data_IF_540002514497
#
_entry.id   IF_540002514497
#
_cell.length_a   1.000
_cell.length_b   1.000
_cell.length_c   1.000
_cell.angle_alpha   90.00
_cell.angle_beta   90.00
_cell.angle_gamma   90.00
#
_symmetry.space_group_name_H-M   'P 1'
#
loop_
_entity.id
_entity.type
_entity.pdbx_description
1 polymer ?
#
# COMPACT_ATOMS: atom_id res chain seq x y z
N UNK A 1 5.19 -9.45 -15.74
CA UNK A 1 5.83 -7.96 -15.88
C UNK A 1 6.45 -7.37 -14.88
N UNK A 2 7.74 -7.27 -14.88
CA UNK A 2 8.64 -6.54 -13.67
C UNK A 2 7.42 -5.48 -13.00
N UNK A 3 7.33 -4.45 -13.67
CA UNK A 3 6.47 -3.77 -12.86
C UNK A 3 5.40 -4.07 -12.33
N UNK A 4 4.19 -5.27 -12.44
CA UNK A 4 3.29 -5.95 -11.66
C UNK A 4 4.14 -6.45 -10.39
N UNK A 5 5.07 -7.54 -10.49
CA UNK A 5 5.60 -8.17 -9.44
C UNK A 5 6.00 -7.07 -8.72
N UNK A 6 6.62 -5.92 -8.88
CA UNK A 6 7.05 -5.01 -8.00
C UNK A 6 5.86 -4.62 -7.47
N UNK A 7 4.97 -3.89 -8.06
CA UNK A 7 3.49 -3.90 -7.37
C UNK A 7 2.87 -4.37 -6.26
N UNK A 8 3.03 -5.26 -6.84
CA UNK A 8 2.80 -6.99 -5.57
C UNK A 8 3.16 -7.21 -4.32
N UNK A 9 4.67 -6.81 -4.24
CA UNK A 9 5.76 -6.72 -3.79
C UNK A 9 5.84 -6.31 -2.33
N UNK A 10 5.83 -5.01 -2.86
CA UNK A 10 5.50 -3.52 -2.00
C UNK A 10 4.31 -3.28 -1.40
N UNK A 11 3.09 -3.99 -1.98
CA UNK A 11 1.87 -3.93 -1.63
C UNK A 11 1.86 -4.70 -0.40
N UNK A 12 2.16 -6.17 -0.86
CA UNK A 12 2.25 -7.50 0.65
C UNK A 12 3.36 -6.98 1.05
N UNK A 13 4.38 -6.15 1.72
CA UNK A 13 5.03 -6.17 2.64
C UNK A 13 4.09 -4.39 3.54
N UNK A 14 3.74 -3.90 2.29
CA UNK A 14 2.88 -2.98 3.18
C UNK A 14 1.67 -3.46 3.81
N UNK A 15 1.14 -4.56 3.76
CA UNK A 15 -0.39 -4.91 4.15
C UNK A 15 0.37 -5.83 4.84
N UNK A 16 1.50 -6.72 5.05
CA UNK A 16 2.37 -7.14 6.12
C UNK A 16 2.22 -6.37 7.12
N UNK A 17 2.83 -5.08 7.13
CA UNK A 17 2.86 -3.93 8.16
C UNK A 17 1.85 -3.85 8.72
N UNK A 18 0.91 -3.53 8.09
CA UNK A 18 -0.96 -3.19 8.45
C UNK A 18 -1.57 -4.20 9.31
N UNK A 19 -1.16 -5.49 8.96
CA UNK A 19 -1.46 -6.79 9.80
C UNK A 19 -0.65 -6.82 10.76
N UNK A 20 0.03 -6.67 11.04
CA UNK A 20 1.28 -6.48 12.05
C UNK A 20 1.03 -5.44 13.30
N UNK A 21 1.22 -4.50 12.36
CA UNK A 21 0.17 -3.18 12.93
C UNK A 21 -0.64 -3.53 13.69
N UNK A 22 -1.95 -3.75 13.15
CA UNK A 22 -3.31 -4.19 13.50
C UNK A 22 -3.10 -5.05 14.61
N UNK A 23 -2.63 -6.73 14.37
CA UNK A 23 -2.37 -7.14 15.41
C UNK A 23 -1.76 -6.86 16.63
N UNK A 24 -0.55 -6.24 17.05
CA UNK A 24 0.23 -5.23 17.95
C UNK A 24 -0.59 -4.60 18.57
N UNK A 25 -1.49 -3.68 17.90
CA UNK A 25 -2.83 -2.59 18.76
C UNK A 25 -3.92 -3.35 19.32
N UNK A 26 -4.41 -4.84 18.80
CA UNK A 26 -5.36 -5.54 18.93
C UNK A 26 -4.56 -6.32 20.16
N UNK A 27 -3.72 -7.08 19.85
CA UNK A 27 -3.15 -7.90 20.96
C UNK A 27 -2.63 -7.27 21.88
N UNK A 28 -2.40 -6.04 22.17
CA UNK A 28 -1.88 -5.13 23.86
C UNK A 28 -3.36 -5.02 24.27
N UNK A 29 -4.46 -5.26 23.75
CA UNK A 29 -5.82 -5.18 24.71
C UNK A 29 -6.46 -6.47 24.74
N UNK A 30 -6.45 -7.81 23.97
CA UNK A 30 -7.40 -8.61 24.54
C UNK A 30 -6.88 -9.86 24.14
N UNK A 31 -7.03 -10.86 24.77
CA UNK A 31 -6.43 -12.45 24.32
C UNK A 31 -8.06 -12.42 23.67
N UNK A 32 -7.42 -13.96 22.67
CA UNK A 32 -8.61 -14.44 21.91
C UNK A 32 -9.96 -13.28 21.38
N UNK A 33 -9.59 -13.14 19.98
CA UNK A 33 -10.62 -13.65 19.33
C UNK A 33 -10.26 -13.91 17.29
N UNK A 34 -10.95 -14.45 17.07
CA UNK A 34 -10.37 -15.41 15.75
C UNK A 34 -11.06 -14.66 14.68
N UNK A 35 -10.94 -13.80 14.43
CA UNK A 35 -11.54 -12.34 13.00
C UNK A 35 -10.30 -11.65 12.65
N UNK A 36 -9.00 -12.05 11.59
CA UNK A 36 -9.23 -11.68 10.55
C UNK A 36 -8.39 -11.93 9.39
N UNK A 37 -7.35 -13.10 10.29
CA UNK A 37 -6.52 -13.59 9.63
C UNK A 37 -6.41 -14.47 7.97
N UNK A 38 -8.21 -14.68 8.09
CA UNK A 38 -8.65 -15.81 6.81
C UNK A 38 -9.16 -14.42 5.64
N UNK A 39 -9.34 -13.35 6.47
CA UNK A 39 -10.11 -12.65 5.55
C UNK A 39 -9.31 -11.69 4.34
N UNK A 40 -7.77 -11.58 4.87
CA UNK A 40 -6.98 -11.32 4.87
C UNK A 40 -5.85 -11.80 3.57
N UNK A 41 -5.89 -13.39 4.39
CA UNK A 41 -5.37 -14.29 3.14
C UNK A 41 -6.11 -14.49 1.91
N UNK A 42 -7.47 -14.45 2.33
CA UNK A 42 -8.91 -14.37 0.68
C UNK A 42 -8.32 -13.42 -0.10
N UNK A 43 -7.79 -12.06 0.84
CA UNK A 43 -7.72 -10.79 -0.09
C UNK A 43 -6.21 -10.62 -0.74
N UNK A 44 -5.27 -11.34 -0.21
CA UNK A 44 -3.76 -11.54 -0.61
C UNK A 44 -3.92 -12.50 -1.91
N UNK A 45 -4.57 -13.46 -1.79
CA UNK A 45 -5.07 -13.97 -2.76
C UNK A 45 -5.48 -13.95 -3.85
N UNK A 46 -6.81 -13.20 -3.78
CA UNK A 46 -7.59 -12.62 -5.11
C UNK A 46 -6.62 -11.96 -5.66
N UNK A 47 -5.93 -10.39 -4.75
CA UNK A 47 -4.49 -9.90 -5.21
C UNK A 47 -3.45 -10.56 -6.26
N UNK A 48 -3.26 -12.00 -5.77
CA UNK A 48 -2.39 -12.82 -6.60
C UNK A 48 -2.99 -12.58 -7.74
N UNK A 49 -3.88 -13.49 -7.80
CA UNK A 49 -4.86 -13.80 -9.03
C UNK A 49 -5.24 -12.90 -9.83
N UNK A 50 -5.43 -11.52 -9.61
CA UNK A 50 -5.50 -10.42 -10.42
C UNK A 50 -4.19 -9.94 -10.72
N UNK A 51 -2.90 -10.17 -10.08
CA UNK A 51 -1.85 -9.91 -10.77
C UNK A 51 -1.20 -10.75 -11.86
N UNK A 52 -1.38 -12.08 -11.39
CA UNK A 52 -1.18 -12.73 -12.35
C UNK A 52 -2.02 -12.95 -13.92
N UNK A 53 -3.52 -12.92 -13.43
CA UNK A 53 -4.11 -12.98 -14.83
C UNK A 53 -3.69 -11.68 -15.31
N UNK A 54 -3.31 -10.62 -14.78
CA UNK A 54 -2.87 -9.28 -15.97
C UNK A 54 -1.77 -8.88 -16.30
N UNK A 55 -0.79 -9.81 -15.75
CA UNK A 55 1.07 -10.24 -16.58
C UNK A 55 0.85 -10.93 -17.35
N UNK A 56 -0.62 -11.92 -17.24
CA UNK A 56 -0.65 -12.83 -18.69
C UNK A 56 -1.41 -11.62 -19.65
N UNK A 57 -2.16 -11.39 -19.71
CA UNK A 57 -2.62 -9.94 -20.45
C UNK A 57 -1.65 -9.04 -20.84
N UNK A 58 -0.79 -8.95 -20.39
CA UNK A 58 0.34 -8.04 -20.34
C UNK A 58 1.08 -8.45 -21.83
N UNK A 59 1.30 -9.66 -21.80
CA UNK A 59 2.21 -10.51 -22.30
C UNK A 59 1.50 -10.63 -23.97
N UNK A 60 0.22 -11.27 -23.83
CA UNK A 60 -0.47 -11.68 -24.76
C UNK A 60 -1.02 -10.43 -25.63
N UNK A 61 -1.67 -9.46 -24.83
CA UNK A 61 -1.87 -8.23 -25.83
C UNK A 61 -1.32 -6.79 -25.71
N UNK A 62 0.30 -6.58 -25.87
CA UNK A 62 0.61 -5.90 -25.72
C UNK A 62 0.95 -4.85 -26.13
N UNK A 63 0.07 -4.62 -27.64
CA UNK A 63 -0.29 -3.71 -28.26
C UNK A 63 -1.24 -3.00 -28.32
N UNK A 64 -2.37 -3.43 -26.94
CA UNK A 64 -3.47 -3.44 -26.96
C UNK A 64 -3.61 -2.03 -25.65
N UNK A 65 -4.13 -1.00 -25.99
CA UNK A 65 -4.42 -0.04 -24.45
C UNK A 65 -5.59 -0.22 -23.79
N UNK A 66 -5.71 -1.64 -23.70
CA UNK A 66 -6.67 -2.40 -22.87
C UNK A 66 -5.70 -2.30 -21.48
N UNK A 67 -5.00 -2.99 -22.11
CA UNK A 67 -3.60 -3.49 -21.22
C UNK A 67 -3.48 -2.65 -19.97
N UNK A 68 -2.88 -1.14 -20.40
CA UNK A 68 -3.11 0.31 -19.96
C UNK A 68 -3.46 0.46 -19.08
N UNK A 69 -4.85 0.51 -19.50
CA UNK A 69 -6.29 1.00 -18.90
C UNK A 69 -6.22 -0.13 -17.31
N UNK A 70 -6.19 -1.72 -18.01
CA UNK A 70 -6.27 -2.49 -16.70
C UNK A 70 -5.11 -2.18 -15.53
N UNK A 71 -4.46 -2.04 -15.79
CA UNK A 71 -3.06 -1.34 -15.22
C UNK A 71 -3.32 -0.13 -14.57
N UNK A 72 -3.55 0.88 -15.01
CA UNK A 72 -4.44 2.00 -14.08
C UNK A 72 -5.32 1.46 -13.41
N UNK A 73 -6.23 1.30 -13.81
CA UNK A 73 -7.48 0.31 -12.73
C UNK A 73 -7.16 -0.14 -11.34
N UNK A 74 -5.84 -1.23 -12.02
CA UNK A 74 -5.20 -2.21 -11.08
C UNK A 74 -4.87 -1.46 -9.63
N UNK A 75 -4.37 -0.60 -10.06
CA UNK A 75 -3.09 0.61 -9.19
C UNK A 75 -4.14 1.51 -8.48
N UNK A 76 -4.97 2.00 -8.80
CA UNK A 76 -6.20 2.92 -8.04
C UNK A 76 -7.55 1.70 -7.34
N UNK A 77 -7.24 0.60 -8.01
CA UNK A 77 -8.10 -0.32 -6.72
C UNK A 77 -7.47 -0.98 -5.77
N UNK A 78 -6.46 -1.14 -5.70
CA UNK A 78 -5.36 -1.62 -4.56
C UNK A 78 -4.87 -0.43 -3.78
N UNK A 79 -4.99 0.73 -4.37
CA UNK A 79 -4.55 1.91 -3.62
C UNK A 79 -5.81 2.25 -2.52
N UNK A 80 -7.21 2.34 -3.27
CA UNK A 80 -8.65 2.34 -2.65
C UNK A 80 -8.26 1.48 -1.51
N UNK A 81 -8.12 0.14 -1.57
CA UNK A 81 -8.21 -1.04 -1.25
C UNK A 81 -7.31 -1.13 0.48
N UNK A 82 -6.10 -0.27 0.12
CA UNK A 82 -4.91 -0.01 1.50
C UNK A 82 -5.38 1.48 2.23
N UNK A 83 -6.37 2.44 1.39
CA UNK A 83 -6.52 3.34 2.31
C UNK A 83 -7.89 2.71 3.26
N UNK A 84 -8.47 2.42 2.62
CA UNK A 84 -10.08 1.89 3.07
C UNK A 84 -9.37 1.05 4.36
N UNK A 85 -8.56 0.08 4.13
CA UNK A 85 -7.87 -1.28 5.32
C UNK A 85 -7.74 0.07 6.52
N UNK A 86 -6.22 0.61 6.14
CA UNK A 86 -5.52 1.66 7.00
C UNK A 86 -6.88 2.64 7.92
N UNK A 87 -7.74 3.04 7.19
CA UNK A 87 -8.37 4.07 7.44
C UNK A 87 -9.58 3.13 8.64
N UNK A 88 -9.64 2.29 8.57
CA UNK A 88 -10.84 1.14 9.53
C UNK A 88 -9.70 1.09 10.28
N UNK A 89 -8.33 0.48 10.28
CA UNK A 89 -8.15 0.28 11.45
C UNK A 89 -7.11 1.43 12.30
N UNK A 90 -7.77 2.56 11.99
CA UNK A 90 -7.79 4.03 12.31
C UNK A 90 -8.62 4.09 12.85
N UNK A 91 -9.64 3.86 12.28
CA UNK A 91 -10.95 4.16 13.12
C UNK A 91 -11.10 3.46 14.43
N UNK A 92 -11.17 2.21 14.03
CA UNK A 92 -11.04 1.08 15.01
C UNK A 92 -10.10 1.58 15.75
N UNK A 93 -9.06 1.76 16.10
CA UNK A 93 -8.16 2.06 16.98
C UNK A 93 -8.53 3.14 17.94
N UNK A 94 -8.86 4.33 17.25
CA UNK A 94 -9.75 5.82 17.78
C UNK A 94 -11.07 5.28 18.54
N UNK A 95 -11.53 4.40 18.21
CA UNK A 95 -12.58 3.83 18.87
C UNK A 95 -12.46 3.04 20.17
N UNK A 96 -11.13 2.27 19.91
CA UNK A 96 -10.77 1.45 21.30
C UNK A 96 -10.51 2.55 22.41
N UNK A 97 -9.70 3.89 21.80
CA UNK A 97 -9.24 4.57 22.80
C UNK A 97 -10.37 5.34 23.51
N UNK A 98 -11.60 5.45 22.90
CA UNK A 98 -12.17 6.31 23.48
C UNK A 98 -12.95 5.68 24.72
N UNK A 99 -13.15 4.01 24.73
CA UNK A 99 -13.97 3.53 25.44
C UNK A 99 -13.07 2.96 26.29
N UNK A 100 -11.65 3.19 26.29
CA UNK A 100 -10.96 3.01 27.61
C UNK A 100 -10.44 4.47 28.42
N UNK A 101 -10.63 5.74 27.67
CA UNK A 101 -10.63 6.53 28.47
C UNK A 101 -11.39 7.08 29.27
N UNK A 102 -12.88 6.17 29.23
CA UNK A 102 -13.77 6.61 30.05
C UNK A 102 -13.10 5.49 31.44
N UNK A 103 -12.40 4.61 31.37
CA UNK A 103 -12.05 4.04 32.35
C UNK A 103 -10.99 4.79 33.45
N UNK A 104 -11.18 4.98 34.40
CA UNK A 104 -10.52 6.06 35.56
C UNK A 104 -8.89 5.11 36.01
N UNK A 105 -8.08 5.27 35.61
CA UNK A 105 -6.95 4.76 36.28
C UNK A 105 -5.94 4.84 35.04
N UNK A 106 -5.90 4.82 33.94
CA UNK A 106 -4.14 4.75 33.08
C UNK A 106 -4.08 5.81 31.88
N UNK A 107 -3.39 6.79 32.36
CA UNK A 107 -3.32 8.47 31.93
C UNK A 107 -2.34 7.75 30.51
N UNK A 108 -1.66 9.18 29.89
CA UNK A 108 -1.28 9.76 28.97
C UNK A 108 -0.19 8.92 28.43
N UNK A 109 0.57 8.25 28.62
CA UNK A 109 1.92 6.75 28.04
C UNK A 109 1.36 6.61 27.03
N UNK A 110 -0.20 5.38 26.68
CA UNK A 110 -0.49 4.55 26.11
C UNK A 110 -0.96 5.49 24.93
N UNK A 111 -1.28 6.75 24.74
CA UNK A 111 -1.55 7.24 23.41
C UNK A 111 -0.36 8.16 22.90
N UNK A 112 0.85 8.41 22.86
CA UNK A 112 1.87 8.21 22.32
C UNK A 112 2.29 7.27 21.88
N UNK A 113 2.84 6.15 22.00
CA UNK A 113 2.71 4.69 21.42
C UNK A 113 1.95 4.52 20.02
N UNK A 114 0.83 4.72 20.00
CA UNK A 114 -0.28 4.44 19.36
C UNK A 114 -0.24 5.70 18.53
N UNK A 115 0.35 6.89 18.10
CA UNK A 115 0.20 7.58 17.34
C UNK A 115 1.52 7.91 16.85
N UNK A 116 2.62 7.30 17.02
CA UNK A 116 4.22 6.77 16.37
C UNK A 116 3.98 5.77 15.29
N UNK A 117 2.75 4.88 15.84
CA UNK A 117 2.42 3.82 14.28
C UNK A 117 1.92 4.45 13.52
N UNK A 118 0.98 5.14 13.89
CA UNK A 118 0.07 5.79 12.56
C UNK A 118 0.73 6.48 11.72
N UNK A 119 2.05 7.44 12.28
CA UNK A 119 2.46 8.17 11.45
C UNK A 119 3.65 7.53 10.67
N UNK A 120 3.77 6.34 10.94
CA UNK A 120 4.97 5.83 10.06
C UNK A 120 3.81 5.05 9.08
N UNK A 121 2.71 4.32 9.23
CA UNK A 121 2.04 3.95 8.31
C UNK A 121 1.76 5.24 7.22
N UNK A 122 0.88 6.28 7.60
CA UNK A 122 1.38 7.73 6.55
C UNK A 122 2.20 7.87 6.07
N UNK A 123 3.62 7.53 6.62
CA UNK A 123 4.55 8.21 6.10
C UNK A 123 4.77 6.79 4.53
N UNK A 124 4.66 5.42 5.05
CA UNK A 124 4.74 4.51 4.20
C UNK A 124 3.77 4.24 2.90
N UNK A 125 2.33 4.79 2.88
CA UNK A 125 1.24 5.39 2.14
C UNK A 125 1.95 6.12 1.30
N UNK A 126 2.60 7.34 1.62
CA UNK A 126 2.87 8.55 0.89
C UNK A 126 3.88 8.46 0.18
N UNK A 127 5.17 7.53 0.23
CA UNK A 127 6.36 7.33 -0.30
C UNK A 127 5.86 6.46 -1.23
N UNK A 128 4.94 5.16 -0.93
CA UNK A 128 4.24 4.57 -2.28
C UNK A 128 3.68 5.36 -2.72
N UNK A 129 2.49 5.81 -3.10
CA UNK A 129 2.32 7.16 -3.66
C UNK A 129 2.94 7.92 -4.71
N UNK A 130 4.50 8.20 -4.13
CA UNK A 130 5.25 9.36 -4.61
C UNK A 130 6.26 8.40 -5.13
N UNK A 131 6.37 7.88 -4.99
CA UNK A 131 7.29 6.46 -6.03
C UNK A 131 6.08 5.90 -7.47
N UNK A 132 4.80 5.47 -6.99
CA UNK A 132 4.00 4.97 -8.45
C UNK A 132 3.41 6.27 -9.01
N UNK A 133 2.68 6.97 -8.43
CA UNK A 133 2.00 8.38 -9.01
C UNK A 133 2.85 8.50 -10.37
N UNK A 134 4.25 9.15 -10.55
CA UNK A 134 4.65 9.58 -11.64
C UNK A 134 4.82 8.51 -13.07
N UNK A 135 4.94 7.40 -12.93
CA UNK A 135 4.61 6.32 -13.87
C UNK A 135 3.37 6.14 -14.23
N UNK A 136 2.46 5.93 -13.43
CA UNK A 136 0.70 5.82 -13.63
C UNK A 136 0.47 7.32 -14.31
N UNK A 137 0.38 8.59 -14.14
CA UNK A 137 0.77 9.44 -14.60
C UNK A 137 0.92 9.95 -16.06
N UNK A 138 2.23 9.25 -16.29
CA UNK A 138 2.63 8.51 -17.75
C UNK A 138 2.01 7.66 -17.89
N UNK A 139 1.11 6.62 -17.68
CA UNK A 139 0.29 5.64 -18.50
C UNK A 139 -0.56 6.55 -19.04
N UNK A 140 -1.18 7.45 -17.92
CA UNK A 140 -2.55 7.93 -17.88
C UNK A 140 -2.38 9.04 -19.39
N UNK A 141 -1.34 9.98 -19.32
CA UNK A 141 -1.63 11.06 -20.47
C UNK A 141 -0.34 10.31 -21.61
N UNK A 142 0.43 9.13 -21.93
CA UNK A 142 0.42 8.41 -23.20
C UNK A 142 -1.06 7.95 -23.89
N UNK A 143 -2.33 7.56 -23.07
CA UNK A 143 -3.61 7.15 -23.54
C UNK A 143 -4.03 8.61 -23.40
N UNK A 144 -4.29 9.68 -23.04
CA UNK A 144 -5.46 10.65 -23.10
C UNK A 144 -4.65 11.69 -24.07
N UNK A 145 -3.62 11.97 -24.16
CA UNK A 145 -2.85 13.22 -25.28
C UNK A 145 -1.51 13.12 -25.65
N UNK A 146 -1.40 11.71 -26.61
CA UNK A 146 -0.37 11.28 -27.48
C UNK A 146 0.53 12.32 -27.89
N UNK A 147 -0.14 13.25 -28.85
CA UNK A 147 0.23 14.45 -29.68
C UNK A 147 0.61 15.68 -29.19
N UNK A 148 0.06 16.05 -27.91
CA UNK A 148 0.80 17.22 -27.32
C UNK A 148 1.83 17.12 -26.63
N UNK A 149 2.34 18.47 -27.20
CA UNK A 149 3.85 18.04 -26.64
C UNK A 149 4.18 18.84 -25.27
N UNK A 150 3.24 19.44 -24.71
CA UNK A 150 3.77 19.33 -23.32
C UNK A 150 3.31 17.56 -22.44
N UNK A 151 2.63 16.96 -23.02
CA UNK A 151 2.47 15.12 -22.72
C UNK A 151 3.57 14.69 -23.07
N UNK A 152 4.43 15.20 -24.40
CA UNK A 152 5.17 14.35 -24.80
C UNK A 152 6.76 14.40 -24.32
N UNK A 153 6.96 16.05 -24.05
CA UNK A 153 7.47 16.40 -22.63
C UNK A 153 8.04 15.31 -21.18
N UNK A 154 6.59 15.50 -20.89
CA UNK A 154 6.47 14.31 -19.70
C UNK A 154 6.58 12.62 -20.08
N UNK A 155 6.11 12.42 -20.90
CA UNK A 155 6.81 11.48 -21.93
C UNK A 155 8.19 10.77 -21.52
N UNK A 156 9.44 11.78 -22.18
CA UNK A 156 10.46 12.43 -22.36
C UNK A 156 11.15 11.27 -20.74
N UNK A 157 11.17 11.77 -19.75
CA UNK A 157 11.33 11.26 -18.55
C UNK A 157 11.07 9.72 -17.98
N UNK A 158 10.51 9.12 -18.79
CA UNK A 158 10.24 7.47 -18.55
C UNK A 158 11.18 7.25 -17.81
N UNK A 159 12.84 7.39 -17.88
CA UNK A 159 14.15 7.16 -17.50
C UNK A 159 13.97 7.27 -15.56
N UNK A 160 13.50 8.56 -15.42
CA UNK A 160 13.25 8.69 -14.00
C UNK A 160 12.10 7.88 -13.19
N UNK A 161 10.84 8.21 -13.95
CA UNK A 161 9.86 7.35 -13.47
C UNK A 161 10.55 5.69 -13.41
N UNK A 162 11.05 5.15 -13.99
CA UNK A 162 11.89 3.69 -13.62
C UNK A 162 12.51 3.81 -12.25
N UNK A 163 13.48 4.58 -12.30
CA UNK A 163 14.22 4.65 -11.10
C UNK A 163 13.69 4.95 -9.74
N UNK A 164 12.72 6.05 -9.86
CA UNK A 164 11.63 6.24 -8.87
C UNK A 164 10.96 4.87 -8.49
N UNK A 165 10.64 3.58 -9.08
CA UNK A 165 10.11 2.75 -9.06
C UNK A 165 11.08 1.57 -8.47
N UNK A 166 12.43 1.54 -8.86
CA UNK A 166 13.41 0.38 -8.43
C UNK A 166 13.39 1.12 -6.76
N UNK A 167 13.84 2.61 -6.78
CA UNK A 167 14.19 3.17 -5.60
C UNK A 167 12.66 2.35 -4.39
N UNK A 168 11.68 1.99 -4.59
CA UNK A 168 10.14 1.85 -3.87
C UNK A 168 10.98 0.17 -3.50
N UNK A 169 11.55 -0.79 -4.39
CA UNK A 169 12.48 -1.70 -3.97
C UNK A 169 12.93 -1.70 -2.26
N UNK A 170 14.25 -0.60 -1.77
CA UNK A 170 14.70 -0.20 -1.04
C UNK A 170 13.85 0.23 0.31
N UNK A 171 12.66 0.38 0.02
CA UNK A 171 11.59 0.70 0.99
C UNK A 171 11.40 -0.31 1.81
N UNK A 172 11.20 -1.73 1.06
CA UNK A 172 11.08 -3.06 2.09
C UNK A 172 12.31 -3.41 2.44
N UNK A 173 13.57 -3.27 2.38
CA UNK A 173 14.41 -3.49 3.37
C UNK A 173 14.42 -2.21 4.64
N UNK A 174 14.02 -1.10 4.27
CA UNK A 174 14.25 -0.01 5.67
C UNK A 174 12.54 -0.15 6.35
N UNK A 175 11.58 -0.94 5.86
CA UNK A 175 10.44 -1.60 6.36
C UNK A 175 10.85 -2.87 7.65
N UNK A 176 11.16 -3.51 6.98
CA UNK A 176 12.07 -4.34 8.21
C UNK A 176 12.91 -4.30 9.34
N UNK A 177 14.15 -2.81 9.28
CA UNK A 177 15.15 -2.64 9.61
C UNK A 177 14.10 -2.10 10.42
N UNK A 178 13.26 -0.55 10.42
CA UNK A 178 12.75 -0.33 11.29
C UNK A 178 11.66 -1.00 12.30
N UNK A 179 11.03 -2.44 11.56
CA UNK A 179 10.66 -3.08 12.55
C UNK A 179 11.66 -4.00 13.58
N UNK A 180 12.34 -3.88 13.22
CA UNK A 180 13.69 -4.83 14.28
C UNK A 180 13.98 -3.64 15.22
N UNK A 181 13.42 -2.63 15.19
CA UNK A 181 13.54 -1.49 15.92
C UNK A 181 12.83 -1.09 17.38
N UNK A 182 11.40 -2.06 16.89
CA UNK A 182 10.23 -1.88 17.64
C UNK A 182 10.07 -3.24 18.55
N UNK A 183 10.88 -4.07 17.49
CA UNK A 183 10.89 -5.48 18.48
C UNK A 183 11.94 -5.62 19.82
N UNK A 184 12.53 -4.71 19.75
CA UNK A 184 13.65 -4.65 20.40
C UNK A 184 13.38 -3.73 21.86
#
# INVERSE_FOLDING_TARGET
SVICSSLLASICSLLSIAVDRYFTIFYALQYHNIMTVKRVGVIITCIWAACTVSGILFIIYSDSSVVIICLISMFFTMLILMASLYVHMFLMARMHIKKIAVLPGTGPVRQGANMKGAITLTILIGVFVVCWAPFFLHLIFYISCPYNPYCVCFMSHFNFYLILIMCNSIIDPLIYAFRSQELR
#
